data_IF_395267295885
#
_entry.id   IF_395267295885
#
_cell.length_a   1.000
_cell.length_b   1.000
_cell.length_c   1.000
_cell.angle_alpha   90.00
_cell.angle_beta   90.00
_cell.angle_gamma   90.00
#
_symmetry.space_group_name_H-M   'P 1'
#
loop_
_entity.id
_entity.type
_entity.pdbx_description
1 polymer ?
#
# COMPACT_ATOMS: atom_id res chain seq x y z
N UNK A 1 5.49 -46.86 36.28
CA UNK A 1 5.09 -45.39 35.45
C UNK A 1 4.69 -44.32 36.17
N UNK A 2 5.79 -43.61 36.73
CA UNK A 2 5.19 -42.47 37.82
C UNK A 2 4.03 -41.44 37.41
N UNK A 3 2.97 -41.08 38.35
CA UNK A 3 2.75 -40.05 37.95
C UNK A 3 2.83 -38.53 37.85
N UNK A 4 4.15 -38.76 37.57
CA UNK A 4 4.51 -37.01 37.44
C UNK A 4 5.04 -36.94 36.08
N UNK A 5 5.54 -37.95 35.34
CA UNK A 5 5.11 -37.64 33.94
C UNK A 5 3.92 -37.10 33.12
N UNK A 6 2.60 -37.63 33.64
CA UNK A 6 1.20 -37.49 33.17
C UNK A 6 1.02 -35.84 33.88
N UNK A 7 1.57 -35.62 34.86
CA UNK A 7 1.64 -34.07 35.01
C UNK A 7 2.57 -33.03 34.74
N UNK A 8 3.53 -33.62 33.60
CA UNK A 8 4.29 -32.63 33.27
C UNK A 8 3.93 -32.60 31.52
N UNK A 9 3.32 -33.84 31.11
CA UNK A 9 2.49 -33.85 29.50
C UNK A 9 1.20 -32.87 29.63
N UNK A 10 0.91 -32.91 30.79
CA UNK A 10 -0.53 -32.18 30.89
C UNK A 10 -0.19 -30.37 30.92
N UNK A 11 1.01 -30.21 31.24
CA UNK A 11 1.47 -28.78 31.58
C UNK A 11 1.70 -28.45 30.39
N UNK A 12 2.55 -29.18 28.98
CA UNK A 12 3.13 -29.02 27.88
C UNK A 12 1.85 -28.66 27.17
N UNK A 13 1.00 -29.73 27.29
CA UNK A 13 -0.43 -29.43 25.99
C UNK A 13 -0.98 -28.22 26.90
N UNK A 14 -1.29 -27.63 27.19
CA UNK A 14 -1.89 -26.43 28.10
C UNK A 14 -0.96 -25.41 27.41
N UNK A 15 0.33 -25.44 27.69
CA UNK A 15 1.14 -24.18 26.59
C UNK A 15 1.16 -24.06 25.26
N UNK A 16 0.72 -25.13 24.60
CA UNK A 16 0.54 -25.48 22.91
C UNK A 16 -0.37 -24.67 22.83
N UNK A 17 -1.76 -24.82 23.41
CA UNK A 17 -3.07 -24.49 22.85
C UNK A 17 -2.87 -22.82 23.23
N UNK A 18 -1.51 -21.89 23.79
CA UNK A 18 -1.78 -20.42 23.97
C UNK A 18 -0.83 -19.85 22.82
N UNK A 19 -0.62 -20.44 22.07
CA UNK A 19 0.21 -19.92 20.88
C UNK A 19 -0.67 -19.72 19.89
N UNK A 20 -1.93 -19.49 20.32
CA UNK A 20 -3.26 -19.53 18.63
C UNK A 20 -3.55 -18.03 18.97
N UNK A 21 -3.17 -16.78 17.99
CA UNK A 21 -2.77 -15.56 18.04
C UNK A 21 -4.59 -14.84 17.95
N UNK A 22 -4.88 -14.51 18.62
CA UNK A 22 -5.95 -14.06 18.95
C UNK A 22 -6.70 -13.28 17.64
N UNK A 23 -8.01 -13.67 17.46
CA UNK A 23 -8.84 -13.22 15.93
C UNK A 23 -10.38 -12.27 16.23
N UNK A 24 -9.92 -11.38 15.70
CA UNK A 24 -11.29 -10.41 15.76
C UNK A 24 -11.97 -10.42 14.14
N UNK A 25 -12.71 -10.26 13.92
CA UNK A 25 -13.93 -10.15 12.45
C UNK A 25 -14.94 -8.92 12.66
N UNK A 26 -14.54 -8.01 11.54
CA UNK A 26 -15.84 -7.45 11.00
C UNK A 26 -16.58 -7.45 10.01
N UNK A 27 -17.18 -6.41 9.58
CA UNK A 27 -18.07 -6.61 7.84
C UNK A 27 -16.75 -7.32 7.53
N UNK A 28 -15.92 -6.51 6.66
CA UNK A 28 -14.94 -7.17 5.88
C UNK A 28 -13.87 -7.27 5.91
N UNK A 29 -13.50 -7.15 7.23
CA UNK A 29 -12.01 -8.42 7.84
C UNK A 29 -11.46 -8.86 8.88
N UNK A 30 -11.52 -10.25 8.91
CA UNK A 30 -10.93 -10.94 9.66
C UNK A 30 -9.24 -10.94 10.52
N UNK A 31 -9.31 -10.34 11.49
CA UNK A 31 -7.69 -9.86 11.74
C UNK A 31 -7.13 -11.07 12.86
N UNK A 32 -6.14 -11.39 12.33
CA UNK A 32 -5.16 -12.17 13.49
C UNK A 32 -3.74 -11.72 13.95
N UNK A 33 -3.74 -11.58 15.58
CA UNK A 33 -2.84 -11.03 16.10
C UNK A 33 -2.81 -11.60 17.47
N UNK A 34 -1.76 -11.00 18.09
CA UNK A 34 -0.62 -11.53 19.28
C UNK A 34 -1.66 -10.84 20.58
N UNK A 35 -2.68 -10.51 20.65
CA UNK A 35 -3.53 -10.10 21.71
C UNK A 35 -5.20 -9.74 20.79
N UNK A 36 -6.63 -9.97 21.54
CA UNK A 36 -7.37 -9.61 20.90
C UNK A 36 -7.64 -7.97 20.65
N UNK A 37 -6.94 -7.54 21.59
CA UNK A 37 -7.65 -5.97 21.95
C UNK A 37 -6.40 -5.12 20.80
N UNK A 38 -5.27 -5.43 20.06
CA UNK A 38 -4.80 -5.65 19.30
C UNK A 38 -5.90 -6.34 17.62
N UNK A 39 -6.13 -7.28 17.70
CA UNK A 39 -6.77 -7.55 16.93
C UNK A 39 -8.31 -6.77 16.61
N UNK A 40 -8.85 -6.28 17.54
CA UNK A 40 -9.73 -5.60 17.61
C UNK A 40 -9.29 -3.67 17.40
N UNK A 41 -8.47 -3.40 17.62
CA UNK A 41 -8.42 -2.40 16.97
C UNK A 41 -7.76 -1.75 15.37
N UNK A 42 -7.11 -3.05 15.15
CA UNK A 42 -6.77 -2.91 14.04
C UNK A 42 -7.69 -3.23 12.85
N UNK A 43 -8.64 -4.41 12.83
CA UNK A 43 -10.03 -4.57 12.44
C UNK A 43 -11.21 -3.49 12.41
N UNK A 44 -10.79 -2.56 13.46
CA UNK A 44 -12.24 -1.27 13.43
C UNK A 44 -11.03 -0.21 12.72
N UNK A 45 -10.01 0.25 12.80
CA UNK A 45 -9.07 0.87 11.78
C UNK A 45 -8.98 0.48 10.66
N UNK A 46 -8.88 -0.55 10.23
CA UNK A 46 -9.16 -1.12 8.90
C UNK A 46 -10.63 -1.12 8.04
N UNK A 47 -11.97 -0.64 8.89
CA UNK A 47 -13.32 -0.46 8.21
C UNK A 47 -12.86 1.07 8.47
N UNK A 48 -12.40 1.71 9.47
CA UNK A 48 -12.29 3.17 9.16
C UNK A 48 -11.83 3.63 7.71
N UNK A 49 -10.76 3.10 8.09
CA UNK A 49 -9.55 3.29 6.63
C UNK A 49 -10.42 2.99 5.35
N UNK A 50 -11.41 2.23 5.03
CA UNK A 50 -11.41 1.23 4.29
C UNK A 50 -13.16 2.81 3.65
N UNK A 51 -13.33 2.77 4.54
CA UNK A 51 -14.70 4.28 4.51
C UNK A 51 -14.12 5.43 4.21
N UNK A 52 -13.20 5.55 4.79
CA UNK A 52 -12.85 7.07 4.80
C UNK A 52 -12.02 7.38 3.50
N UNK A 53 -11.00 6.53 3.38
CA UNK A 53 -10.02 6.67 2.25
C UNK A 53 -11.11 6.27 0.82
N UNK A 54 -11.49 5.79 0.67
CA UNK A 54 -12.35 5.49 0.06
C UNK A 54 -13.71 6.74 -0.55
N UNK A 55 -14.16 7.21 0.47
CA UNK A 55 -14.28 8.83 0.38
C UNK A 55 -13.66 9.74 -0.14
N UNK A 56 -12.23 9.64 0.21
CA UNK A 56 -11.66 10.39 -0.66
C UNK A 56 -11.03 10.57 -1.94
N UNK A 57 -10.66 8.97 -2.04
CA UNK A 57 -10.37 8.67 -3.33
C UNK A 57 -11.65 8.81 -4.63
N UNK A 58 -12.66 7.82 -4.14
CA UNK A 58 -13.91 7.94 -5.06
C UNK A 58 -14.58 8.74 -4.72
N UNK A 59 -14.88 9.16 -3.71
CA UNK A 59 -16.16 10.26 -3.39
C UNK A 59 -17.21 9.31 -2.79
N UNK A 60 -17.53 8.59 -2.33
CA UNK A 60 -18.62 7.39 -2.35
C UNK A 60 -17.96 6.47 -1.44
N UNK A 61 -18.44 5.54 -0.63
CA UNK A 61 -18.29 4.81 0.28
C UNK A 61 -18.49 3.67 -0.61
N UNK A 62 -17.57 2.55 -0.35
CA UNK A 62 -17.89 0.97 -0.94
C UNK A 62 -18.59 0.22 -0.91
N UNK A 63 -19.54 -0.62 -1.46
CA UNK A 63 -20.12 -1.67 -0.76
C UNK A 63 -19.38 -2.85 0.03
N UNK A 64 -19.75 -3.62 1.13
CA UNK A 64 -18.36 -4.36 1.83
C UNK A 64 -18.62 -5.88 0.49
N UNK A 65 -17.82 -6.48 0.51
CA UNK A 65 -17.38 -7.11 -0.05
C UNK A 65 -18.14 -8.83 0.22
N UNK A 66 -18.21 -9.62 -0.31
CA UNK A 66 -18.72 -10.79 -0.78
C UNK A 66 -17.78 -11.71 -0.02
N UNK A 67 -16.42 -11.63 -0.05
CA UNK A 67 -15.73 -12.06 0.58
C UNK A 67 -14.50 -11.30 1.47
N UNK A 68 -14.64 -12.21 3.28
CA UNK A 68 -13.85 -11.19 3.79
C UNK A 68 -12.34 -11.27 3.18
N UNK A 69 -11.81 -10.43 3.85
CA UNK A 69 -10.44 -10.06 3.96
C UNK A 69 -9.69 -10.44 5.30
N UNK A 70 -8.82 -11.94 5.18
CA UNK A 70 -8.21 -11.78 6.23
C UNK A 70 -6.91 -11.25 6.31
N UNK A 71 -6.40 -10.83 7.77
CA UNK A 71 -5.75 -9.84 7.73
C UNK A 71 -4.27 -10.93 8.89
N UNK A 72 -3.07 -10.98 9.07
CA UNK A 72 -2.42 -11.61 9.54
C UNK A 72 -1.37 -10.29 10.17
N UNK A 73 -1.00 -9.86 11.29
CA UNK A 73 -0.38 -9.13 11.70
C UNK A 73 0.97 -9.26 12.94
N UNK A 74 2.32 -9.07 12.70
CA UNK A 74 3.22 -9.15 13.84
C UNK A 74 3.73 -7.80 14.18
N UNK A 75 2.93 -7.20 15.80
CA UNK A 75 3.47 -6.05 16.02
C UNK A 75 5.22 -6.41 16.91
N UNK A 76 6.23 -5.74 16.38
CA UNK A 76 7.24 -5.35 17.47
C UNK A 76 7.78 -4.22 17.25
N UNK A 77 8.37 -3.49 18.06
CA UNK A 77 8.85 -2.49 18.09
C UNK A 77 10.19 -1.87 17.09
N UNK A 78 10.91 -3.11 16.87
CA UNK A 78 12.66 -3.67 16.09
C UNK A 78 11.76 -3.89 14.93
N UNK A 79 10.28 -3.97 14.55
CA UNK A 79 10.29 -4.48 12.38
C UNK A 79 10.22 -3.57 12.32
N UNK A 80 10.93 -3.65 11.06
CA UNK A 80 10.80 -2.92 9.73
C UNK A 80 8.95 -2.64 9.37
N UNK A 81 8.12 -1.59 9.15
CA UNK A 81 6.98 -1.31 9.10
C UNK A 81 7.11 -1.75 7.27
N UNK A 82 6.19 -2.51 7.50
CA UNK A 82 5.59 -3.22 5.87
C UNK A 82 4.16 -4.33 5.88
N UNK A 83 3.73 -3.81 4.95
CA UNK A 83 2.26 -4.96 4.46
C UNK A 83 2.90 -5.74 3.11
N UNK A 84 1.90 -6.29 3.22
CA UNK A 84 1.54 -6.99 1.75
C UNK A 84 0.35 -7.47 1.63
N UNK A 85 -0.43 -7.44 0.33
CA UNK A 85 -2.59 -7.56 0.01
C UNK A 85 -2.14 -7.96 -1.26
N UNK A 86 -2.37 -9.33 -1.18
CA UNK A 86 -2.60 -9.90 -2.47
C UNK A 86 -4.20 -10.50 -2.75
N UNK A 87 -4.30 -11.13 -3.73
CA UNK A 87 -5.95 -11.27 -4.78
C UNK A 87 -6.00 -11.71 -6.09
N UNK A 88 -6.97 -11.91 -6.72
CA UNK A 88 -7.21 -12.35 -7.70
C UNK A 88 -8.56 -11.18 -8.37
N UNK A 89 -8.27 -11.12 -9.54
CA UNK A 89 -9.52 -10.59 -10.37
C UNK A 89 -10.58 -11.84 -10.88
N UNK A 90 -12.11 -11.95 -10.80
CA UNK A 90 -12.66 -12.60 -11.68
C UNK A 90 -13.97 -11.63 -12.20
N UNK A 91 -14.34 -11.92 -13.48
CA UNK A 91 -14.91 -11.38 -13.99
C UNK A 91 -15.06 -9.49 -13.12
N UNK A 92 -13.66 -9.16 -13.04
CA UNK A 92 -14.00 -7.49 -13.07
C UNK A 92 -14.07 -7.20 -11.53
N UNK A 93 -14.02 -8.16 -10.21
CA UNK A 93 -14.02 -8.21 -9.46
C UNK A 93 -13.17 -9.10 -8.18
N UNK A 94 -12.53 -8.57 -7.59
CA UNK A 94 -11.48 -8.69 -6.69
C UNK A 94 -11.76 -9.83 -5.65
N UNK A 95 -11.20 -10.89 -5.37
CA UNK A 95 -11.32 -12.13 -4.81
C UNK A 95 -10.35 -12.74 -4.32
N UNK A 96 -10.43 -13.33 -2.98
CA UNK A 96 -9.12 -14.03 -2.44
C UNK A 96 -8.44 -13.61 -1.86
N UNK A 97 -8.84 -12.46 -0.98
CA UNK A 97 -7.94 -11.38 -0.57
C UNK A 97 -7.26 -12.00 0.80
N UNK A 98 -6.26 -11.40 1.42
CA UNK A 98 -5.13 -12.08 1.93
C UNK A 98 -4.09 -10.59 2.28
N UNK A 99 -3.97 -10.08 3.51
CA UNK A 99 -3.05 -8.77 3.92
C UNK A 99 -2.50 -9.73 5.09
N UNK A 100 -1.32 -8.91 4.89
CA UNK A 100 -0.14 -9.60 6.17
C UNK A 100 0.67 -7.97 6.42
N UNK A 101 0.50 -7.95 7.91
CA UNK A 101 1.29 -6.61 8.23
C UNK A 101 2.17 -6.57 9.33
N UNK A 102 3.31 -5.91 9.00
CA UNK A 102 4.06 -5.79 10.35
C UNK A 102 4.87 -4.52 10.67
N UNK A 103 5.24 -4.36 12.07
CA UNK A 103 6.12 -2.95 12.61
C UNK A 103 5.57 -2.91 13.90
N UNK A 104 6.00 -1.88 14.06
CA UNK A 104 5.72 -1.23 15.34
C UNK A 104 4.41 -0.72 15.27
N UNK A 105 3.28 -1.39 16.62
CA UNK A 105 1.95 -0.80 16.72
C UNK A 105 1.67 0.28 15.81
N UNK A 106 2.40 1.64 16.40
CA UNK A 106 2.03 2.88 15.55
C UNK A 106 1.90 2.82 13.71
N UNK A 107 3.37 2.16 13.43
CA UNK A 107 3.52 2.48 12.42
C UNK A 107 2.51 1.12 11.34
N UNK A 108 1.85 0.17 11.99
CA UNK A 108 0.94 -0.60 11.64
C UNK A 108 -0.52 0.40 11.66
N UNK A 109 -0.63 0.68 12.36
CA UNK A 109 -2.20 1.71 12.67
C UNK A 109 -1.99 3.09 11.17
N UNK A 110 -1.26 3.58 11.36
CA UNK A 110 -1.12 5.08 10.87
C UNK A 110 0.21 5.40 9.60
N UNK A 111 0.09 3.88 8.96
CA UNK A 111 1.08 4.39 7.86
C UNK A 111 0.98 2.61 7.00
N UNK A 112 1.05 1.65 7.49
CA UNK A 112 0.85 0.04 6.89
C UNK A 112 -0.08 -0.07 6.59
N UNK A 113 -0.93 0.11 7.49
CA UNK A 113 -2.50 -0.83 7.55
C UNK A 113 -3.19 0.20 6.05
N UNK A 114 -3.06 1.60 6.42
CA UNK A 114 -3.88 3.01 5.10
C UNK A 114 -3.33 2.09 3.72
N UNK A 115 -1.98 2.34 3.67
CA UNK A 115 -0.94 1.36 2.57
C UNK A 115 -1.90 0.59 1.41
N UNK A 116 -2.26 -0.48 2.45
CA UNK A 116 -2.20 -1.57 1.93
C UNK A 116 -4.18 -1.44 1.78
N UNK A 117 -4.69 -0.80 2.68
CA UNK A 117 -6.11 -0.66 2.24
C UNK A 117 -6.17 -0.23 1.20
N UNK A 118 -5.23 0.96 0.87
CA UNK A 118 -5.49 1.73 -0.56
C UNK A 118 -5.58 0.68 -1.88
N UNK A 119 -4.94 -0.51 -1.68
CA UNK A 119 -4.44 -1.03 -2.95
C UNK A 119 -6.06 -1.84 -3.42
N UNK A 120 -6.82 -2.18 -1.90
CA UNK A 120 -7.72 -2.95 -1.93
C UNK A 120 -9.69 -2.21 -2.36
N UNK A 121 -8.89 -0.82 -1.94
CA UNK A 121 -9.83 0.03 -2.42
C UNK A 121 -10.19 0.50 -3.94
N UNK A 122 -8.34 0.62 -4.43
CA UNK A 122 -8.63 0.62 -6.21
C UNK A 122 -8.79 -0.41 -6.51
N UNK A 123 -8.87 -1.82 -5.91
CA UNK A 123 -8.86 -3.33 -6.95
C UNK A 123 -10.25 -3.44 -6.95
N UNK A 124 -11.17 -3.08 -5.47
CA UNK A 124 -12.78 -2.85 -6.28
C UNK A 124 -12.64 -2.35 -6.86
N UNK A 125 -12.23 -0.40 -7.27
CA UNK A 125 -12.97 0.18 -7.71
C UNK A 125 -12.46 0.23 -9.54
N UNK A 126 -11.60 -0.42 -10.14
CA UNK A 126 -11.08 -0.61 -11.06
C UNK A 126 -11.06 -1.68 -11.75
N UNK A 127 -11.28 -3.17 -10.76
CA UNK A 127 -11.62 -4.24 -11.05
C UNK A 127 -10.85 -4.95 -12.44
N UNK A 128 -9.71 -4.39 -11.81
CA UNK A 128 -8.50 -4.89 -12.65
C UNK A 128 -6.86 -4.37 -12.26
N UNK A 129 -5.70 -5.00 -12.31
CA UNK A 129 -4.33 -4.30 -11.75
C UNK A 129 -4.00 -2.52 -12.26
N UNK A 130 -3.73 -1.91 -11.43
CA UNK A 130 -3.25 -0.61 -11.93
C UNK A 130 -2.03 -1.24 -12.34
N UNK A 131 -1.45 0.43 -13.38
CA UNK A 131 -0.12 0.76 -13.37
C UNK A 131 0.85 0.98 -12.05
N UNK A 132 2.14 -0.09 -12.22
CA UNK A 132 2.81 0.51 -10.22
C UNK A 132 2.85 1.46 -10.06
N UNK A 133 3.37 2.42 -10.93
CA UNK A 133 3.34 3.83 -10.47
C UNK A 133 2.59 4.36 -9.72
N UNK A 134 0.92 3.57 -9.96
CA UNK A 134 -0.16 4.64 -9.76
C UNK A 134 -0.71 4.43 -8.36
N UNK A 135 -0.46 3.10 -8.57
CA UNK A 135 -0.97 1.90 -7.47
C UNK A 135 0.05 2.44 -6.04
N UNK A 136 1.31 2.13 -5.99
CA UNK A 136 2.14 2.14 -5.50
C UNK A 136 2.19 3.80 -4.87
N UNK A 137 2.02 4.54 -5.63
CA UNK A 137 2.25 5.97 -5.44
C UNK A 137 1.03 6.49 -4.62
N UNK A 138 -0.15 5.97 -5.22
CA UNK A 138 -1.03 6.25 -4.32
C UNK A 138 -1.64 5.84 -2.76
N UNK A 139 -0.96 4.53 -2.64
CA UNK A 139 -0.93 3.72 -1.47
C UNK A 139 0.27 4.69 -0.34
N UNK A 140 2.05 4.75 -1.18
CA UNK A 140 2.46 5.66 -0.22
C UNK A 140 1.88 7.05 -0.03
N UNK A 141 0.85 7.38 -0.71
CA UNK A 141 0.57 9.06 -0.38
C UNK A 141 -0.14 8.94 1.03
N UNK A 142 -0.68 7.83 1.50
CA UNK A 142 -1.58 7.64 2.45
C UNK A 142 -0.76 7.54 3.94
N UNK A 143 0.14 7.17 3.57
CA UNK A 143 1.38 6.70 4.78
C UNK A 143 1.93 8.46 5.89
N UNK A 144 2.58 7.97 7.23
CA UNK A 144 2.99 8.12 7.75
C UNK A 144 3.84 9.65 7.39
N UNK A 145 3.84 10.88 7.85
CA UNK A 145 4.83 11.70 6.85
C UNK A 145 6.05 11.54 7.39
N UNK A 146 6.59 10.80 8.55
CA UNK A 146 7.98 9.97 8.07
C UNK A 146 8.43 9.53 7.41
N UNK A 147 7.80 8.24 6.68
CA UNK A 147 7.68 7.17 5.76
C UNK A 147 7.58 8.37 4.38
N UNK A 148 6.75 9.03 4.34
CA UNK A 148 6.68 10.11 3.33
C UNK A 148 8.09 11.25 2.93
N UNK A 149 8.59 11.08 4.05
CA UNK A 149 9.82 12.01 4.42
C UNK A 149 10.85 11.54 3.95
N UNK A 150 11.04 10.02 4.02
CA UNK A 150 12.33 9.04 3.50
C UNK A 150 12.00 8.85 2.23
N UNK A 151 10.72 8.85 1.61
CA UNK A 151 10.60 8.22 0.10
C UNK A 151 10.80 9.89 -0.62
N UNK A 152 10.75 10.71 -0.10
CA UNK A 152 10.85 11.90 -0.66
C UNK A 152 12.63 11.98 -0.73
N UNK A 153 13.81 11.58 0.35
CA UNK A 153 14.92 11.79 0.33
C UNK A 153 15.38 10.90 -0.67
N UNK A 154 14.75 9.65 -0.72
CA UNK A 154 15.44 8.40 -1.54
C UNK A 154 14.99 9.02 -3.01
N UNK A 155 14.22 9.81 -3.38
CA UNK A 155 13.88 9.99 -4.62
C UNK A 155 14.96 11.16 -4.92
N UNK A 156 15.24 12.09 -4.32
CA UNK A 156 16.11 13.18 -4.29
C UNK A 156 17.65 12.34 -4.96
N UNK A 157 17.98 11.32 -4.07
CA UNK A 157 18.89 10.17 -4.08
C UNK A 157 18.94 9.68 -6.01
N UNK A 158 17.69 8.95 -6.38
CA UNK A 158 17.30 7.91 -7.25
C UNK A 158 17.68 9.09 -8.55
N UNK A 159 16.93 10.25 -8.89
CA UNK A 159 16.99 11.51 -9.21
C UNK A 159 18.72 11.86 -9.82
N UNK A 160 19.67 12.06 -8.49
CA UNK A 160 20.78 12.44 -8.69
C UNK A 160 21.56 11.54 -8.98
N UNK A 161 21.84 10.24 -8.61
CA UNK A 161 22.32 9.41 -9.35
C UNK A 161 22.14 8.41 -10.65
N UNK A 162 20.79 9.22 -10.92
CA UNK A 162 20.51 8.71 -12.42
C UNK A 162 19.96 7.07 -12.44
N UNK A 163 18.89 7.08 -11.06
CA UNK A 163 18.05 5.99 -11.10
C UNK A 163 16.90 6.29 -11.28
N UNK A 164 16.83 7.86 -11.66
CA UNK A 164 15.36 8.09 -11.92
C UNK A 164 14.77 7.16 -13.21
N UNK A 165 13.07 7.06 -12.95
CA UNK A 165 12.35 5.81 -13.98
C UNK A 165 11.87 7.46 -15.26
N UNK A 166 12.46 6.90 -16.81
CA UNK A 166 12.01 8.04 -17.47
C UNK A 166 10.28 7.33 -17.86
N UNK A 167 9.42 8.84 -17.57
CA UNK A 167 8.11 8.73 -17.29
C UNK A 167 7.37 7.18 -19.00
N UNK A 168 7.74 7.90 -20.10
CA UNK A 168 7.47 6.88 -20.88
C UNK A 168 7.71 5.55 -20.66
N UNK A 169 8.58 5.05 -20.03
CA UNK A 169 8.98 3.58 -19.45
C UNK A 169 8.41 3.36 -18.28
N UNK A 170 7.90 4.39 -17.15
CA UNK A 170 7.17 4.04 -15.43
C UNK A 170 5.67 3.98 -16.21
N UNK A 171 5.25 4.44 -17.02
CA UNK A 171 3.74 4.45 -17.66
C UNK A 171 3.24 3.31 -17.88
N UNK A 172 4.92 2.87 -18.83
CA UNK A 172 4.21 1.28 -19.59
C UNK A 172 4.70 -0.09 -18.78
N UNK A 173 5.07 0.06 -17.33
CA UNK A 173 5.34 -0.95 -16.71
C UNK A 173 4.05 -1.44 -16.02
N UNK A 174 4.01 -2.99 -16.61
CA UNK A 174 2.67 -3.74 -16.10
C UNK A 174 4.06 -4.52 -14.67
N UNK A 175 4.79 -5.07 -14.84
CA UNK A 175 5.46 -5.49 -13.47
C UNK A 175 6.34 -4.95 -12.88
N UNK A 176 7.09 -5.15 -11.84
CA UNK A 176 7.45 -4.68 -11.03
C UNK A 176 9.10 -4.39 -11.46
N UNK A 177 9.92 -3.36 -11.81
CA UNK A 177 11.33 -3.35 -12.25
C UNK A 177 12.34 -4.40 -11.54
N UNK A 178 13.23 -4.77 -11.71
CA UNK A 178 14.17 -5.85 -10.92
C UNK A 178 14.91 -4.56 -9.67
N UNK A 179 15.13 -3.53 -9.73
CA UNK A 179 15.36 -2.01 -8.52
C UNK A 179 13.94 -1.58 -8.51
N UNK A 180 13.00 -2.05 -7.73
CA UNK A 180 11.61 -1.48 -7.24
C UNK A 180 11.91 0.00 -6.20
N UNK A 181 13.14 0.07 -5.90
CA UNK A 181 12.96 1.46 -4.92
C UNK A 181 12.51 2.63 -5.83
N UNK A 182 13.13 3.30 -6.95
CA UNK A 182 12.57 4.43 -7.56
C UNK A 182 11.24 4.09 -7.94
N UNK A 183 10.31 3.30 -8.18
CA UNK A 183 9.42 3.16 -8.54
C UNK A 183 8.03 3.90 -7.00
N UNK A 184 8.76 3.34 -6.11
CA UNK A 184 8.04 3.60 -4.86
C UNK A 184 8.24 5.29 -4.15
N UNK A 185 9.25 5.39 -4.80
CA UNK A 185 9.96 7.07 -4.20
C UNK A 185 9.10 7.92 -5.70
N UNK A 186 9.43 7.75 -6.77
CA UNK A 186 9.22 8.32 -7.94
C UNK A 186 7.80 8.18 -8.00
N UNK A 187 6.50 7.35 -7.81
CA UNK A 187 5.49 7.13 -8.46
C UNK A 187 4.94 8.03 -6.82
N UNK A 188 5.30 8.18 -5.65
CA UNK A 188 4.75 8.35 -4.93
C UNK A 188 4.76 10.23 -5.02
N UNK A 189 5.82 10.84 -5.46
CA UNK A 189 6.18 12.07 -6.51
C UNK A 189 5.30 12.22 -6.85
N UNK A 190 5.13 11.72 -8.17
CA UNK A 190 4.48 12.05 -9.01
C UNK A 190 3.12 12.22 -8.78
N UNK A 191 2.06 10.91 -8.13
CA UNK A 191 0.82 11.55 -7.67
C UNK A 191 0.82 12.33 -6.54
N UNK A 192 1.24 12.42 -5.76
CA UNK A 192 1.28 13.85 -5.04
C UNK A 192 1.34 15.22 -5.83
N UNK A 193 2.62 15.47 -7.02
CA UNK A 193 2.60 16.46 -7.48
C UNK A 193 1.08 16.36 -8.43
N UNK A 194 0.67 15.17 -9.01
CA UNK A 194 -0.76 15.45 -9.55
C UNK A 194 -1.91 15.74 -9.36
N UNK A 195 -2.01 15.09 -7.76
CA UNK A 195 -3.25 15.71 -6.77
C UNK A 195 -3.09 16.92 -6.51
N UNK A 196 -2.19 17.42 -6.23
CA UNK A 196 -1.74 19.21 -5.73
C UNK A 196 -2.31 19.78 -7.06
N UNK A 197 -3.20 19.25 -8.40
CA UNK A 197 -3.28 19.85 -9.17
C UNK A 197 -4.85 19.92 -9.30
N UNK A 198 -5.65 19.19 -8.55
CA UNK A 198 -6.70 19.23 -8.77
C UNK A 198 -7.71 17.69 -7.69
N UNK A 199 -6.66 17.55 -6.93
CA UNK A 199 -7.44 15.74 -5.58
C UNK A 199 -6.94 14.89 -6.20
N UNK A 200 -7.84 13.97 -5.68
CA UNK A 200 -7.88 12.43 -5.50
C UNK A 200 -8.68 11.62 -6.41
N UNK A 201 -9.98 12.57 -6.74
CA UNK A 201 -10.85 12.27 -7.72
C UNK A 201 -10.37 12.39 -8.63
N UNK A 202 -9.63 13.17 -9.40
CA UNK A 202 -9.54 13.70 -10.71
C UNK A 202 -8.27 12.85 -10.77
N UNK A 203 -7.57 12.45 -9.98
CA UNK A 203 -6.36 11.08 -10.55
C UNK A 203 -6.62 10.38 -10.31
N UNK A 204 -7.96 9.66 -9.74
CA UNK A 204 -9.11 8.04 -10.39
C UNK A 204 -9.05 8.42 -11.67
N UNK A 205 -9.83 9.62 -11.80
CA UNK A 205 -10.61 9.83 -13.21
C UNK A 205 -9.44 9.39 -14.20
N UNK A 206 -8.02 10.47 -14.25
CA UNK A 206 -7.04 10.16 -14.61
C UNK A 206 -6.17 8.78 -15.27
N UNK A 207 -6.35 8.09 -13.94
CA UNK A 207 -5.83 6.82 -14.13
C UNK A 207 -6.77 5.75 -14.49
N UNK A 208 -7.92 5.48 -14.65
CA UNK A 208 -9.22 5.20 -15.30
C UNK A 208 -9.47 5.18 -16.84
N UNK A 209 -9.05 6.57 -17.27
CA UNK A 209 -8.86 6.85 -18.68
C UNK A 209 -7.63 6.75 -19.32
N UNK A 210 -6.46 6.27 -18.96
CA UNK A 210 -5.21 6.37 -19.17
C UNK A 210 -5.51 4.41 -19.59
N UNK A 211 -5.90 3.86 -18.31
CA UNK A 211 -6.19 2.34 -18.21
C UNK A 211 -6.82 2.28 -19.26
N UNK A 212 -7.90 2.46 -19.96
CA UNK A 212 -9.20 2.05 -20.36
C UNK A 212 -8.74 2.44 -21.85
N UNK A 213 -8.04 3.13 -22.44
CA UNK A 213 -7.58 4.02 -23.32
C UNK A 213 -6.20 3.26 -23.98
N UNK A 214 -5.20 3.10 -22.44
CA UNK A 214 -3.71 2.67 -23.09
C UNK A 214 -3.03 3.95 -23.48
N UNK A 215 -3.42 5.02 -23.79
CA UNK A 215 -3.13 6.42 -24.85
C UNK A 215 -2.81 7.11 -23.38
N UNK A 216 -1.66 7.27 -23.10
CA UNK A 216 -1.27 7.73 -21.39
C UNK A 216 -1.23 9.52 -21.66
N UNK A 217 -0.47 9.98 -23.27
CA UNK A 217 -0.42 11.59 -23.62
C UNK A 217 -1.51 11.76 -23.87
N UNK A 218 -2.42 11.21 -24.48
CA UNK A 218 -3.74 11.72 -24.18
C UNK A 218 -4.39 12.21 -22.96
N UNK A 219 -4.76 10.85 -22.77
CA UNK A 219 -5.31 11.37 -20.90
C UNK A 219 -4.48 12.28 -20.27
N UNK A 220 -3.37 12.16 -20.23
CA UNK A 220 -2.40 13.58 -19.44
C UNK A 220 -2.50 15.12 -19.88
N UNK A 221 -2.81 15.18 -21.86
CA UNK A 221 -3.13 16.50 -22.34
C UNK A 221 -4.50 16.85 -21.63
N UNK A 222 -5.60 16.02 -21.59
CA UNK A 222 -7.25 15.91 -21.40
C UNK A 222 -7.35 16.69 -19.50
N UNK A 223 -6.41 15.90 -18.70
CA UNK A 223 -6.60 16.11 -17.23
C UNK A 223 -6.11 16.96 -16.71
N UNK A 224 -4.36 16.95 -17.19
CA UNK A 224 -3.61 17.72 -16.97
C UNK A 224 -2.96 18.75 -17.58
N UNK A 225 -3.53 18.69 -18.99
CA UNK A 225 -3.15 19.89 -19.66
C UNK A 225 -1.86 19.50 -20.90
N UNK A 226 -1.13 18.56 -19.70
CA UNK A 226 0.36 18.52 -20.81
C UNK A 226 0.76 17.81 -21.93
N UNK A 227 1.20 18.24 -22.75
CA UNK A 227 1.11 17.80 -24.21
C UNK A 227 1.32 16.26 -24.33
N UNK A 228 2.81 16.10 -23.10
CA UNK A 228 3.17 14.54 -23.53
C UNK A 228 3.52 13.96 -22.06
N UNK A 229 4.08 13.12 -21.48
CA UNK A 229 5.04 12.59 -20.39
C UNK A 229 5.83 13.07 -20.46
N UNK A 230 6.49 13.51 -21.89
CA UNK A 230 7.75 13.92 -21.32
C UNK A 230 7.95 15.15 -20.87
N UNK A 231 6.81 16.57 -21.54
CA UNK A 231 6.76 17.65 -20.43
C UNK A 231 6.15 17.76 -19.43
N UNK A 232 5.04 16.41 -18.80
CA UNK A 232 4.77 16.20 -18.13
C UNK A 232 6.07 16.16 -16.33
N UNK A 233 7.04 15.22 -17.16
CA UNK A 233 8.19 14.66 -16.42
C UNK A 233 8.95 15.88 -16.04
N UNK A 234 9.42 16.78 -17.28
CA UNK A 234 10.27 17.78 -17.54
C UNK A 234 9.63 19.10 -15.79
N UNK A 235 8.06 18.69 -15.99
CA UNK A 235 7.68 20.14 -15.55
C UNK A 235 7.66 19.28 -13.74
N UNK A 236 7.39 18.12 -13.52
CA UNK A 236 7.75 17.85 -12.36
C UNK A 236 9.15 17.51 -11.77
N UNK A 237 9.84 17.27 -12.42
CA UNK A 237 11.35 17.45 -12.11
C UNK A 237 12.05 19.11 -11.99
N UNK A 238 11.15 19.78 -12.67
CA UNK A 238 11.32 21.85 -11.98
C UNK A 238 10.50 21.55 -10.83
N UNK A 239 9.34 20.77 -10.50
CA UNK A 239 8.87 21.09 -9.19
C UNK A 239 9.21 20.52 -8.14
N UNK A 240 10.20 19.34 -7.99
CA UNK A 240 11.13 18.56 -7.10
C UNK A 240 12.06 19.38 -7.00
N UNK A 241 12.52 20.12 -8.02
CA UNK A 241 14.06 21.00 -7.99
C UNK A 241 13.58 22.21 -6.84
N UNK A 242 12.92 22.51 -6.63
CA UNK A 242 11.61 23.64 -5.95
C UNK A 242 11.50 23.30 -4.69
N UNK A 243 11.54 22.07 -4.29
CA UNK A 243 11.44 21.77 -2.76
C UNK A 243 10.00 20.91 -2.92
N UNK A 244 9.48 20.38 -3.80
CA UNK A 244 7.71 19.48 -3.85
C UNK A 244 6.88 21.05 -3.46
N UNK A 245 7.17 22.27 -3.47
CA UNK A 245 5.83 22.86 -2.67
C UNK A 245 4.57 22.67 -2.88
N UNK A 246 3.78 22.42 -2.14
CA UNK A 246 2.47 22.31 -1.89
C UNK A 246 1.68 23.75 -1.31
N UNK A 247 1.13 24.37 -2.57
CA UNK A 247 0.02 25.45 -2.12
C UNK A 247 -1.00 25.15 -1.37
N UNK A 248 -1.37 26.10 -0.70
CA UNK A 248 -2.58 25.52 0.95
C UNK A 248 -3.73 25.53 0.06
N UNK A 249 -4.40 25.29 -0.68
CA UNK A 249 -5.81 24.88 -1.37
C UNK A 249 -5.34 23.43 -1.92
N UNK A 250 -3.89 23.13 -2.33
CA UNK A 250 -3.82 21.67 -3.00
C UNK A 250 -3.15 21.11 -1.60
N UNK A 251 -2.70 21.66 0.01
CA UNK A 251 -2.64 20.86 1.05
C UNK A 251 -4.08 20.49 1.46
N UNK A 252 -5.14 21.11 1.16
CA UNK A 252 -6.62 20.74 1.21
C UNK A 252 -6.82 19.43 0.68
N UNK A 253 -6.46 19.38 -0.59
CA UNK A 253 -7.11 18.55 -1.93
C UNK A 253 -6.27 17.62 -1.48
N UNK A 254 -4.75 17.64 -0.48
CA UNK A 254 -4.32 15.99 -0.90
C UNK A 254 -4.58 15.84 1.42
N UNK A 255 -5.43 16.52 1.97
CA UNK A 255 -5.30 16.20 3.10
C UNK A 255 -7.13 15.59 3.61
N UNK A 256 -7.77 15.90 2.33
CA UNK A 256 -9.43 15.80 1.90
C UNK A 256 -10.24 16.66 2.98
N UNK A 257 -9.66 17.46 3.75
CA UNK A 257 -10.41 18.29 4.54
C UNK A 257 -11.43 18.86 3.96
N UNK A 258 -12.92 17.84 4.26
CA UNK A 258 -14.29 19.21 4.21
C UNK A 258 -14.53 19.91 5.33
N UNK A 259 -14.44 21.02 4.95
CA UNK A 259 -14.69 22.39 5.38
C UNK A 259 -16.06 21.83 6.55
N UNK A 260 -15.84 22.44 7.54
CA UNK A 260 -17.44 22.30 8.26
C UNK A 260 -18.65 22.92 8.14
N UNK A 261 -19.44 22.50 7.06
CA UNK A 261 -20.86 23.34 6.95
C UNK A 261 -21.84 22.94 7.78
N UNK A 262 -21.42 24.04 8.22
CA UNK A 262 -22.74 24.22 9.58
C UNK A 262 -23.84 23.95 8.78
N UNK A 263 -24.90 23.07 9.22
CA UNK A 263 -26.39 22.58 9.01
C UNK A 263 -27.19 24.23 9.59
N UNK A 264 -28.60 24.91 9.16
CA UNK A 264 -29.82 24.65 9.69
C UNK A 264 -30.51 23.66 9.50
N UNK A 265 -31.21 22.80 10.12
CA UNK A 265 -32.69 21.87 9.98
C UNK A 265 -33.36 22.66 9.30
N UNK A 266 -34.15 21.23 8.21
CA UNK A 266 -35.46 20.98 8.46
C UNK A 266 -35.61 19.58 8.01
N UNK A 267 -36.91 19.00 8.56
CA UNK A 267 -36.99 17.68 8.93
C UNK A 267 -37.77 16.71 7.76
N UNK A 268 -39.01 15.68 7.96
CA UNK A 268 -38.29 14.55 7.39
C UNK A 268 -39.40 14.36 6.10
N UNK A 269 -39.29 13.02 5.18
CA UNK A 269 -40.16 12.43 4.25
C UNK A 269 -39.61 11.14 4.06
N UNK A 270 -40.24 9.83 4.73
CA UNK A 270 -40.98 8.71 4.34
C UNK A 270 -40.30 7.87 2.80
N UNK A 271 -39.99 6.93 3.67
CA UNK A 271 -39.87 6.22 2.53
C UNK A 271 -41.04 5.51 2.45
N UNK A 272 -41.37 4.97 0.77
CA UNK A 272 -41.38 3.13 0.99
C UNK A 272 -40.61 2.46 -0.41
N UNK A 273 -40.01 1.07 0.10
CA UNK A 273 -39.90 0.05 -1.05
C UNK A 273 -41.07 -0.53 -1.43
N UNK A 274 -41.30 -1.39 -2.36
CA UNK A 274 -41.27 -2.80 -2.38
C UNK A 274 -40.22 -3.29 -3.46
N UNK A 275 -39.83 -4.74 -3.28
CA UNK A 275 -40.41 -6.23 -3.79
C UNK A 275 -39.31 -6.58 -5.11
N UNK A 276 -38.87 -7.59 -4.80
CA UNK A 276 -38.97 -8.78 -5.85
C UNK A 276 -38.67 -8.70 -7.16
N UNK A 277 -37.74 -9.63 -8.11
CA UNK A 277 -37.79 -10.85 -8.43
C UNK A 277 -36.43 -11.41 -9.28
N UNK A 278 -36.29 -13.23 -9.15
CA UNK A 278 -35.70 -13.57 -9.56
C UNK A 278 -35.28 -14.30 -10.90
N UNK A 279 -34.57 -14.36 -11.63
CA UNK A 279 -34.40 -15.27 -12.69
C UNK A 279 -33.25 -15.94 -12.81
N UNK A 280 -32.59 -17.15 -13.34
CA UNK A 280 -31.45 -18.29 -13.46
C UNK A 280 -31.60 -17.98 -14.87
N UNK A 281 -29.99 -17.98 -15.37
CA UNK A 281 -29.58 -19.38 -15.70
C UNK A 281 -28.28 -18.92 -17.03
N UNK A 282 -27.30 -19.94 -17.01
CA UNK A 282 -26.66 -20.35 -17.83
C UNK A 282 -24.92 -19.78 -18.31
N UNK A 283 -23.82 -20.25 -18.23
CA UNK A 283 -22.38 -20.55 -18.69
C UNK A 283 -22.65 -20.35 -20.03
N UNK A 284 -21.34 -19.69 -20.87
CA UNK A 284 -19.87 -20.74 -20.90
C UNK A 284 -18.93 -20.12 -20.93
N UNK A 285 -17.96 -20.73 -20.26
CA UNK A 285 -16.07 -21.02 -21.16
C UNK A 285 -15.55 -19.91 -20.85
N UNK A 286 -14.32 -19.63 -20.39
CA UNK A 286 -12.74 -19.80 -20.89
C UNK A 286 -12.15 -18.93 -21.15
N UNK A 287 -11.43 -17.89 -20.60
CA UNK A 287 -9.96 -17.91 -21.19
C UNK A 287 -8.89 -17.31 -20.31
N UNK A 288 -7.78 -17.35 -19.75
CA UNK A 288 -6.61 -17.15 -19.89
C UNK A 288 -6.93 -16.32 -18.28
N UNK A 289 -6.27 -17.48 -17.40
CA UNK A 289 -5.68 -16.90 -15.89
C UNK A 289 -4.38 -16.79 -16.24
N UNK A 290 -4.35 -15.12 -15.55
CA UNK A 290 -3.11 -14.33 -15.52
C UNK A 290 -2.92 -13.89 -14.23
N UNK A 291 -1.66 -14.99 -13.53
CA UNK A 291 -1.25 -15.20 -12.31
C UNK A 291 -0.25 -14.08 -11.70
N UNK A 292 -0.96 -13.27 -10.86
CA UNK A 292 0.25 -11.76 -10.63
C UNK A 292 0.84 -12.58 -9.16
N UNK A 293 2.29 -12.93 -9.98
CA UNK A 293 2.88 -13.31 -8.71
C UNK A 293 2.88 -12.40 -7.55
N UNK A 294 3.13 -13.34 -6.56
CA UNK A 294 2.62 -13.06 -5.25
C UNK A 294 4.18 -12.28 -4.23
N UNK A 295 4.20 -11.14 -3.74
CA UNK A 295 4.93 -11.35 -2.63
C UNK A 295 4.79 -11.96 -1.50
N UNK A 296 5.63 -13.33 -1.25
CA UNK A 296 5.83 -13.84 -0.20
C UNK A 296 5.76 -13.23 1.27
N UNK A 297 5.01 -13.25 1.96
CA UNK A 297 4.72 -12.78 3.26
C UNK A 297 5.89 -12.71 4.55
N UNK A 298 7.22 -13.78 4.22
CA UNK A 298 8.34 -13.41 4.57
C UNK A 298 9.36 -12.70 3.95
N UNK A 299 8.82 -11.64 3.18
CA UNK A 299 10.10 -11.33 2.33
C UNK A 299 9.24 -9.33 1.87
N UNK A 300 9.26 -8.77 2.94
CA UNK A 300 9.35 -7.04 2.49
C UNK A 300 10.14 -6.85 2.04
N UNK A 301 10.44 -5.89 1.33
CA UNK A 301 11.42 -5.64 0.64
C UNK A 301 12.74 -4.62 1.56
N UNK A 302 11.83 -4.05 2.33
CA UNK A 302 12.08 -2.97 3.69
C UNK A 302 12.73 -3.86 4.41
N UNK A 303 12.31 -4.91 4.81
CA UNK A 303 12.98 -5.91 5.54
C UNK A 303 14.09 -6.24 5.27
N UNK A 304 14.24 -6.81 3.80
CA UNK A 304 15.71 -7.36 3.82
C UNK A 304 16.65 -5.95 3.45
N UNK A 305 16.28 -4.65 3.20
CA UNK A 305 17.03 -3.58 2.76
C UNK A 305 17.38 -3.15 4.34
N UNK A 306 17.17 -3.27 5.11
CA UNK A 306 17.48 -3.00 6.63
C UNK A 306 18.70 -3.77 7.05
N UNK A 307 18.36 -4.92 6.70
CA UNK A 307 19.91 -6.13 6.95
C UNK A 307 20.55 -5.99 6.30
N UNK A 308 20.64 -5.19 4.89
CA UNK A 308 21.64 -4.75 3.95
C UNK A 308 22.26 -3.66 4.98
N UNK A 309 21.78 -2.75 5.08
CA UNK A 309 22.77 -1.38 6.06
C UNK A 309 22.56 -2.02 7.43
N UNK A 310 22.52 -2.79 8.32
CA UNK A 310 23.17 -3.10 9.02
C UNK A 310 24.56 -3.93 9.42
N UNK A 311 24.66 -4.86 7.95
CA UNK A 311 25.90 -5.47 7.69
C UNK A 311 26.77 -4.78 7.20
N UNK A 312 26.87 -3.84 6.55
CA UNK A 312 27.80 -2.75 6.21
C UNK A 312 28.20 -1.60 7.56
N UNK A 313 27.46 -1.39 8.62
CA UNK A 313 28.02 -0.80 9.98
C UNK A 313 28.95 -1.32 10.89
N UNK A 314 29.32 -2.98 10.86
CA UNK A 314 29.74 -3.68 11.76
C UNK A 314 30.92 -3.57 11.56
N UNK A 315 31.91 -3.23 12.38
CA UNK A 315 33.55 -2.93 11.93
C UNK A 315 34.23 -4.17 12.19
N UNK A 316 34.56 -5.28 11.04
CA UNK A 316 35.35 -6.43 11.29
C UNK A 316 36.26 -6.52 12.56
N UNK A 317 36.54 -7.13 13.13
CA UNK A 317 37.57 -7.49 14.32
C UNK A 317 38.03 -8.56 13.66
N UNK A 318 39.12 -7.96 12.56
CA UNK A 318 39.61 -8.59 12.09
C UNK A 318 41.21 -8.40 12.81
N UNK A 319 41.77 -9.46 14.09
CA UNK A 319 43.09 -9.80 14.43
C UNK A 319 43.89 -9.39 13.55
N UNK A 320 44.51 -8.18 13.69
CA UNK A 320 45.76 -8.04 13.10
C UNK A 320 46.96 -8.36 13.56
N UNK A 321 48.03 -9.49 12.71
CA UNK A 321 48.70 -10.37 13.32
C UNK A 321 49.96 -9.42 12.65
N UNK A 322 50.91 -8.86 13.24
CA UNK A 322 52.09 -8.05 12.56
C UNK A 322 52.83 -9.35 12.49
N UNK A 323 53.85 -9.25 10.98
CA UNK A 323 54.84 -9.95 11.07
C UNK A 323 55.62 -8.92 10.71
N UNK A 324 56.75 -8.94 11.11
CA UNK A 324 58.32 -8.43 10.53
C UNK A 324 58.53 -7.93 8.96
N UNK A 325 59.03 -7.14 8.86
CA UNK A 325 59.88 -6.43 7.48
C UNK A 325 60.43 -7.81 7.06
N UNK A 326 60.73 -7.90 6.00
CA UNK A 326 61.94 -8.42 5.36
C UNK A 326 62.04 -7.85 3.93
N UNK A 327 63.18 -7.12 3.68
CA UNK A 327 64.05 -5.98 2.87
C UNK A 327 64.49 -7.04 1.84
N UNK A 328 64.92 -6.81 0.54
CA UNK A 328 65.81 -6.89 -0.36
C UNK A 328 65.33 -6.86 -1.79
N UNK A 329 65.55 -5.62 -2.76
CA UNK A 329 66.21 -5.68 -4.04
C UNK A 329 65.67 -6.85 -4.96
N UNK A 330 64.64 -6.58 -6.53
CA UNK A 330 65.20 -5.46 -7.42
C UNK A 330 64.19 -4.67 -8.58
#
# INVERSE_FOLDING_TARGET
>A
MSKDARCFSMALLVACLLSMGASYRTQNFIVTADTPELAKEIGDAAERFRRDLAIEWLGHELPPWNDICPITVQVAPHLGAGGATSFYFSHGRPHGWRMSLQGCRERVLDSVLPHEITHTIFATHFGRPLPRWADEGASTSVEHPSELAKQHRMLLNFLSTGRGIAFNKMFAMREYPRDILPLYSQGYSLVKFLIAQGGKQKFVQYVGDGMNSGHWTAATQRHYGYASLGELQQTWLSWVKQGSPVEPEALAALTGAIAPSGTPADEPTTSPAPSTEVATATEPSAASSTSTLFAHPDNSWYARQRERVHQEDEPSSGSLRVDPPVSLLR
#
